data_IF_630414583987
#
_entry.id   IF_630414583987
#
_cell.length_a   1.000
_cell.length_b   1.000
_cell.length_c   1.000
_cell.angle_alpha   90.00
_cell.angle_beta   90.00
_cell.angle_gamma   90.00
#
_symmetry.space_group_name_H-M   'P 1'
#
loop_
_entity.id
_entity.type
_entity.pdbx_description
1 polymer ?
#
# COMPACT_ATOMS: atom_id res chain seq x y z
N UNK A 1 11.13 -3.90 13.17
CA UNK A 1 10.32 -3.11 13.70
C UNK A 1 9.90 -1.78 13.83
N UNK A 2 11.21 -0.93 13.84
CA UNK A 2 11.28 0.61 13.74
C UNK A 2 10.99 1.41 13.69
N UNK A 3 10.75 1.28 11.94
CA UNK A 3 9.48 2.25 11.16
C UNK A 3 8.01 2.15 12.20
N UNK A 4 8.12 0.99 12.36
CA UNK A 4 6.22 1.11 13.73
C UNK A 4 6.46 2.28 14.79
N UNK A 5 7.53 1.92 15.82
CA UNK A 5 8.14 2.69 16.25
C UNK A 5 7.79 4.39 16.21
N UNK A 6 8.59 4.48 15.08
CA UNK A 6 8.94 6.05 15.05
C UNK A 6 7.40 6.62 14.04
N UNK A 7 6.56 5.38 13.32
CA UNK A 7 5.45 5.97 13.04
C UNK A 7 4.97 6.09 14.54
N UNK A 8 4.37 5.17 15.24
CA UNK A 8 3.64 5.69 16.20
C UNK A 8 4.40 6.96 17.60
N UNK A 9 5.61 7.29 17.44
CA UNK A 9 6.11 8.17 18.29
C UNK A 9 5.67 9.87 17.64
N UNK A 10 5.90 9.87 16.52
CA UNK A 10 5.99 11.00 15.35
C UNK A 10 4.63 11.07 14.31
N UNK A 11 3.61 9.98 14.60
CA UNK A 11 2.80 10.17 13.52
C UNK A 11 3.04 10.21 12.10
N UNK A 12 4.97 10.07 11.43
CA UNK A 12 4.87 10.70 10.42
C UNK A 12 5.45 8.96 9.67
N UNK A 13 5.30 8.89 8.59
CA UNK A 13 5.84 8.09 7.24
C UNK A 13 6.97 8.29 7.43
N UNK A 14 7.88 7.54 7.25
CA UNK A 14 9.28 7.30 6.89
C UNK A 14 8.75 7.30 5.26
N UNK A 15 10.22 8.78 4.29
CA UNK A 15 9.79 9.14 3.49
C UNK A 15 10.46 8.29 2.52
N UNK A 16 9.16 8.14 1.22
CA UNK A 16 9.10 7.08 0.35
C UNK A 16 8.25 5.21 1.05
N UNK A 17 8.24 5.13 2.15
CA UNK A 17 7.15 4.17 2.80
C UNK A 17 6.18 4.21 1.70
N UNK A 18 5.14 5.14 1.42
CA UNK A 18 3.84 5.42 0.96
C UNK A 18 4.23 5.43 -0.50
N UNK A 19 5.39 5.55 -1.29
CA UNK A 19 5.48 5.01 -2.95
C UNK A 19 4.48 3.85 -3.41
N UNK A 20 3.89 4.42 -4.46
CA UNK A 20 3.08 3.25 -4.94
C UNK A 20 3.93 3.45 -6.35
N UNK A 21 4.22 2.13 -7.09
CA UNK A 21 3.99 2.13 -8.75
C UNK A 21 3.07 1.49 -9.64
N UNK A 22 2.67 2.13 -10.09
CA UNK A 22 1.60 1.89 -11.40
C UNK A 22 1.38 0.73 -12.19
N UNK A 23 1.50 -0.54 -12.08
CA UNK A 23 1.40 -1.25 -13.06
C UNK A 23 0.25 -1.43 -13.98
N UNK A 24 0.20 -1.33 -15.46
CA UNK A 24 -0.79 -1.69 -16.06
C UNK A 24 -0.84 -2.97 -16.96
N UNK A 25 -1.82 -3.81 -16.15
CA UNK A 25 -2.35 -5.60 -17.30
C UNK A 25 -2.83 -5.29 -18.18
N UNK A 26 -2.87 -5.87 -19.13
CA UNK A 26 -3.73 -5.69 -20.14
C UNK A 26 -4.98 -6.92 -19.78
N UNK A 27 -6.09 -6.62 -20.11
CA UNK A 27 -7.26 -7.40 -19.95
C UNK A 27 -7.75 -8.08 -21.29
N UNK A 28 -6.82 -7.93 -22.24
CA UNK A 28 -7.20 -8.70 -23.15
C UNK A 28 -5.88 -8.94 -24.56
N UNK A 29 -5.79 -9.66 -25.64
CA UNK A 29 -4.73 -10.03 -25.62
C UNK A 29 -3.99 -9.31 -26.67
N UNK A 30 -4.69 -8.24 -26.89
CA UNK A 30 -4.08 -7.09 -27.99
C UNK A 30 -4.94 -5.81 -27.67
N UNK A 31 -4.11 -5.33 -26.37
CA UNK A 31 -4.55 -4.09 -26.61
C UNK A 31 -4.34 -2.85 -27.07
N UNK A 32 -5.23 -2.01 -26.99
CA UNK A 32 -4.59 -1.16 -28.24
C UNK A 32 -5.39 0.37 -27.22
N UNK A 33 -6.14 0.06 -26.49
CA UNK A 33 -6.40 1.53 -25.52
C UNK A 33 -6.37 1.49 -24.55
N UNK A 34 -5.95 2.64 -23.68
CA UNK A 34 -5.39 2.68 -22.24
C UNK A 34 -6.67 1.82 -21.27
N UNK A 35 -7.67 1.98 -22.07
CA UNK A 35 -8.94 1.23 -21.02
C UNK A 35 -9.44 0.25 -21.59
N UNK A 36 -8.08 -0.87 -22.13
CA UNK A 36 -7.98 -2.19 -22.25
C UNK A 36 -7.09 -2.50 -20.88
N UNK A 37 -6.54 -1.81 -20.66
CA UNK A 37 -5.54 -2.02 -19.20
C UNK A 37 -6.55 -2.12 -17.86
N UNK A 38 -5.99 -2.93 -16.91
CA UNK A 38 -6.61 -3.01 -15.62
C UNK A 38 -5.30 -2.01 -14.99
N UNK A 39 -4.96 -0.90 -14.31
CA UNK A 39 -4.02 -0.46 -12.93
C UNK A 39 -3.99 -1.63 -12.10
N UNK A 40 -2.95 -1.48 -11.52
CA UNK A 40 -2.67 -2.41 -10.31
C UNK A 40 -1.86 -1.53 -9.52
N UNK A 41 -2.12 -0.88 -8.31
CA UNK A 41 -0.86 -0.68 -7.49
C UNK A 41 -0.33 -1.28 -6.69
N UNK A 42 1.49 -1.11 -7.06
CA UNK A 42 2.54 -1.59 -6.52
C UNK A 42 2.70 -1.36 -5.32
N UNK A 43 2.43 -1.35 -3.80
CA UNK A 43 2.97 -0.49 -2.57
C UNK A 43 4.06 -1.59 -1.95
N UNK A 44 4.86 -0.89 -1.27
CA UNK A 44 5.69 -1.92 -0.65
C UNK A 44 5.43 -2.73 0.88
N UNK A 45 5.66 -3.92 0.96
CA UNK A 45 5.36 -4.69 1.80
C UNK A 45 5.08 -3.86 3.39
N UNK A 46 6.14 -3.09 3.89
CA UNK A 46 5.94 -2.07 5.14
C UNK A 46 4.79 -1.17 5.25
N UNK A 47 4.37 -0.73 3.98
CA UNK A 47 3.47 -0.01 3.82
C UNK A 47 2.27 -0.85 4.16
N UNK A 48 1.94 -1.98 3.66
CA UNK A 48 1.00 -2.71 3.80
C UNK A 48 0.78 -3.54 5.58
N UNK A 49 1.87 -3.74 5.97
CA UNK A 49 1.66 -4.37 7.30
C UNK A 49 1.19 -3.09 8.04
N UNK A 50 1.60 -1.85 7.88
CA UNK A 50 0.96 -0.67 8.42
C UNK A 50 -0.41 -0.54 8.29
N UNK A 51 -0.82 -0.59 7.08
CA UNK A 51 -2.21 -0.24 7.27
C UNK A 51 -2.79 -1.22 7.66
N UNK A 52 -2.51 -2.83 7.50
CA UNK A 52 -3.13 -3.89 8.85
C UNK A 52 -3.17 -3.11 10.29
N UNK A 53 -2.46 -3.26 10.43
CA UNK A 53 -1.95 -3.23 11.53
C UNK A 53 -3.06 -1.65 12.26
N UNK A 54 -2.88 -0.92 11.60
CA UNK A 54 -4.11 0.11 11.77
C UNK A 54 -5.64 0.07 11.44
N UNK A 55 -5.78 -1.09 10.18
CA UNK A 55 -7.38 -1.16 9.90
C UNK A 55 -7.79 -2.28 11.10
N UNK A 56 -6.28 -3.31 11.86
CA UNK A 56 -7.19 -4.39 12.67
C UNK A 56 -6.50 -3.43 13.77
N UNK A 57 -6.86 -1.67 14.72
CA UNK A 57 -6.34 -1.70 15.53
C UNK A 57 -7.25 -2.81 16.99
N UNK A 58 -6.32 -3.68 17.49
CA UNK A 58 -6.86 -4.80 18.25
C UNK A 58 -8.23 -4.67 19.01
N UNK A 59 -9.07 -5.37 18.75
CA UNK A 59 -10.40 -5.08 19.51
C UNK A 59 -9.77 -4.98 20.73
N UNK A 60 -10.00 -4.17 21.96
CA UNK A 60 -9.62 -4.05 22.89
C UNK A 60 -11.03 -4.47 23.40
N UNK A 61 -11.49 -5.73 23.44
CA UNK A 61 -12.82 -6.28 24.16
C UNK A 61 -12.56 -5.84 25.26
N UNK A 62 -12.92 -5.13 25.83
CA UNK A 62 -13.15 -4.85 27.61
C UNK A 62 -15.01 -5.39 28.14
#
# INVERSE_FOLDING_TARGET
MRFIVDFHRNGRLTKGLNATFIALIPKVDSPQQLNDFRPISLVGSLYKILAKILANPLRIDG
#
